data_IF_316632609215
#
_entry.id   IF_316632609215
#
_cell.length_a   1.000
_cell.length_b   1.000
_cell.length_c   1.000
_cell.angle_alpha   90.00
_cell.angle_beta   90.00
_cell.angle_gamma   90.00
#
_symmetry.space_group_name_H-M   'P 1'
#
loop_
_entity.id
_entity.type
_entity.pdbx_description
1 polymer ?
#
# COMPACT_ATOMS: atom_id res chain seq x y z
N UNK A 1 9.95 -37.00 -18.85
CA UNK A 1 10.03 -36.64 -17.52
C UNK A 1 9.53 -34.74 -17.23
N UNK A 2 8.54 -34.66 -17.24
CA UNK A 2 7.63 -33.05 -17.67
C UNK A 2 7.10 -33.41 -16.04
N UNK A 3 7.65 -32.58 -15.19
CA UNK A 3 7.32 -32.62 -13.79
C UNK A 3 6.15 -31.24 -13.53
N UNK A 4 4.95 -31.31 -13.32
CA UNK A 4 3.76 -30.94 -13.13
C UNK A 4 3.94 -29.64 -12.39
N UNK A 5 4.23 -28.58 -12.80
CA UNK A 5 4.36 -27.10 -12.05
C UNK A 5 3.13 -26.51 -11.81
N UNK A 6 1.85 -27.45 -12.02
CA UNK A 6 0.70 -27.06 -11.67
C UNK A 6 0.70 -27.25 -10.24
N UNK A 7 0.70 -25.69 -9.32
CA UNK A 7 -0.33 -25.97 -8.52
C UNK A 7 0.61 -25.97 -6.90
N UNK A 8 1.88 -25.10 -7.34
CA UNK A 8 2.78 -24.89 -5.89
C UNK A 8 2.09 -23.35 -5.28
N UNK A 9 1.21 -23.67 -4.40
CA UNK A 9 0.76 -22.65 -3.17
C UNK A 9 2.05 -21.87 -3.04
N UNK A 10 2.25 -20.06 -3.49
CA UNK A 10 3.06 -19.60 -2.68
C UNK A 10 2.51 -18.78 -1.87
N UNK A 11 2.70 -18.31 -0.31
CA UNK A 11 2.46 -17.89 0.64
C UNK A 11 3.28 -16.76 1.11
N UNK A 12 3.04 -15.84 1.15
CA UNK A 12 3.90 -14.11 1.53
C UNK A 12 3.38 -13.79 2.74
N UNK A 13 4.28 -13.35 3.39
CA UNK A 13 3.94 -12.31 4.74
C UNK A 13 4.77 -11.47 4.61
N UNK A 14 3.43 -9.66 4.81
CA UNK A 14 3.70 -8.77 4.63
C UNK A 14 3.27 -7.82 6.16
N UNK A 15 3.58 -6.60 6.69
CA UNK A 15 3.05 -6.25 8.15
C UNK A 15 2.01 -5.54 7.61
N UNK A 16 1.03 -5.63 6.78
CA UNK A 16 -0.37 -5.95 6.67
C UNK A 16 -0.29 -5.41 5.42
N UNK A 17 -1.76 -6.84 5.01
CA UNK A 17 -1.99 -6.96 3.51
C UNK A 17 -3.71 -6.53 3.61
N UNK A 18 -4.30 -5.63 2.37
CA UNK A 18 -5.20 -5.15 2.19
C UNK A 18 -5.94 -5.54 1.24
N UNK A 19 -7.31 -6.37 1.67
CA UNK A 19 -8.28 -6.44 0.71
C UNK A 19 -8.83 -5.64 -0.30
N UNK A 20 -9.51 -5.87 -1.75
CA UNK A 20 -10.00 -4.93 -2.90
C UNK A 20 -10.88 -3.83 -1.92
N UNK A 21 -11.85 -4.06 -1.22
CA UNK A 21 -12.77 -3.29 -0.43
C UNK A 21 -12.61 -2.38 0.67
N UNK A 22 -11.08 -2.60 1.08
CA UNK A 22 -10.36 -1.69 1.63
C UNK A 22 -10.62 0.08 1.74
N UNK A 23 -10.83 0.79 2.17
CA UNK A 23 -11.21 2.34 1.61
C UNK A 23 -9.40 3.41 1.92
N UNK A 24 -9.59 4.21 1.46
CA UNK A 24 -8.39 5.24 1.97
C UNK A 24 -7.93 5.87 3.16
N UNK A 25 -9.33 5.54 3.75
CA UNK A 25 -8.96 5.58 5.70
C UNK A 25 -8.27 4.45 6.42
N UNK A 26 -9.22 3.37 5.82
CA UNK A 26 -8.23 1.74 6.52
C UNK A 26 -6.88 1.90 6.27
N UNK A 27 -6.47 2.26 4.67
CA UNK A 27 -5.24 1.76 4.44
C UNK A 27 -4.37 2.69 5.41
N UNK A 28 -4.82 4.47 5.01
CA UNK A 28 -3.94 5.47 5.80
C UNK A 28 -3.65 4.68 7.66
N UNK A 29 -4.91 4.16 8.10
CA UNK A 29 -4.58 4.12 9.31
C UNK A 29 -3.47 3.01 9.93
N UNK A 30 -3.78 1.33 8.95
CA UNK A 30 -2.96 0.74 9.50
C UNK A 30 -1.87 0.38 8.86
N UNK A 31 -1.10 1.24 7.74
CA UNK A 31 -0.48 1.39 6.72
C UNK A 31 1.24 1.39 7.39
N UNK A 32 0.85 1.92 8.55
CA UNK A 32 2.40 2.44 9.13
C UNK A 32 2.54 4.20 9.04
N UNK A 33 1.65 4.77 7.96
CA UNK A 33 2.38 6.25 7.95
C UNK A 33 2.27 6.92 9.00
N UNK A 34 1.01 6.86 9.75
CA UNK A 34 1.00 7.96 11.04
C UNK A 34 2.29 7.56 11.49
N UNK A 35 2.65 6.44 12.22
CA UNK A 35 3.98 6.58 12.54
C UNK A 35 4.80 7.21 12.24
N UNK A 36 5.13 7.50 10.84
CA UNK A 36 6.44 7.91 9.73
C UNK A 36 5.76 9.70 10.19
N UNK A 37 4.69 10.08 9.96
CA UNK A 37 4.03 11.09 10.34
C UNK A 37 4.74 12.11 11.82
N UNK A 38 4.43 11.08 12.90
CA UNK A 38 4.78 11.59 14.24
C UNK A 38 6.32 11.48 14.00
N UNK A 39 7.06 10.68 14.11
CA UNK A 39 8.66 10.63 13.12
C UNK A 39 9.19 11.86 12.84
N UNK A 40 8.66 12.27 11.75
CA UNK A 40 8.81 13.40 10.99
C UNK A 40 8.90 14.43 11.04
N UNK A 41 8.01 14.58 12.40
CA UNK A 41 7.44 15.73 13.34
C UNK A 41 8.55 15.98 14.70
N UNK A 42 9.49 14.68 15.07
CA UNK A 42 10.12 14.86 16.01
C UNK A 42 11.30 14.60 15.13
N UNK A 43 11.69 15.09 13.83
CA UNK A 43 13.01 15.90 12.75
C UNK A 43 13.44 14.65 12.11
N UNK A 44 12.92 13.46 12.35
CA UNK A 44 13.32 12.32 11.40
C UNK A 44 13.15 12.46 9.80
N UNK A 45 13.98 12.19 9.10
CA UNK A 45 13.72 11.72 7.62
C UNK A 45 13.30 10.54 7.23
N UNK A 46 11.51 10.97 6.84
CA UNK A 46 10.76 10.06 6.42
C UNK A 46 10.20 9.85 4.83
N UNK A 47 10.49 8.59 4.16
CA UNK A 47 9.95 8.12 3.20
C UNK A 47 8.85 7.47 3.07
N UNK A 48 7.76 7.46 2.01
CA UNK A 48 6.94 6.61 1.65
C UNK A 48 7.21 6.38 0.03
N UNK A 49 6.81 5.21 -0.61
CA UNK A 49 6.48 5.29 -1.79
C UNK A 49 5.95 4.01 -2.14
N UNK A 50 5.13 4.15 -3.29
CA UNK A 50 4.56 3.07 -3.99
C UNK A 50 4.45 2.68 -4.78
N UNK A 51 5.04 1.38 -4.95
CA UNK A 51 5.45 0.42 -6.29
C UNK A 51 4.24 -0.77 -6.73
N UNK A 52 4.71 -1.16 -8.09
CA UNK A 52 3.34 -1.77 -8.29
C UNK A 52 3.28 -1.72 -10.18
N UNK A 53 3.26 -2.55 -10.65
CA UNK A 53 3.03 -2.89 -12.03
C UNK A 53 2.11 -0.91 -12.40
N UNK A 54 1.68 -0.84 -13.96
CA UNK A 54 0.97 0.38 -13.96
C UNK A 54 -0.58 0.36 -14.23
N UNK A 55 -1.35 1.00 -13.84
CA UNK A 55 -2.63 0.68 -13.29
C UNK A 55 -3.17 -0.43 -12.00
N UNK A 56 -2.06 -0.62 -10.72
CA UNK A 56 -2.56 -1.15 -10.03
C UNK A 56 -2.99 -0.37 -8.61
N UNK A 57 -3.15 0.67 -8.60
CA UNK A 57 -3.63 2.33 -7.82
C UNK A 57 -2.14 2.94 -7.36
N UNK A 58 -1.34 2.53 -7.70
CA UNK A 58 0.41 3.16 -7.10
C UNK A 58 -0.74 4.94 -7.01
N UNK A 59 -0.76 5.94 -8.20
CA UNK A 59 -1.70 7.15 -7.82
C UNK A 59 -2.64 7.34 -6.64
N UNK A 60 -3.66 6.33 -6.87
CA UNK A 60 -4.73 6.27 -6.09
C UNK A 60 -4.78 5.88 -4.66
N UNK A 61 -3.23 4.99 -4.42
CA UNK A 61 -3.31 5.31 -2.78
C UNK A 61 -2.35 6.47 -2.41
N UNK A 62 -1.62 7.06 -2.98
CA UNK A 62 -0.72 8.32 -2.90
C UNK A 62 -1.59 9.75 -2.84
N UNK A 63 -2.20 9.33 -4.01
CA UNK A 63 -3.04 11.01 -4.09
C UNK A 63 -4.64 10.87 -3.81
N UNK A 64 -5.19 10.06 -3.73
CA UNK A 64 -6.47 9.37 -4.08
C UNK A 64 -6.84 9.91 -5.44
N UNK A 65 -8.25 10.16 -5.10
CA UNK A 65 -8.87 10.38 -6.04
C UNK A 65 -8.27 11.85 -6.56
N UNK A 66 -8.20 11.97 -8.34
CA UNK A 66 -7.66 13.07 -8.70
C UNK A 66 -8.84 13.99 -8.81
N UNK A 67 -9.97 13.69 -8.66
CA UNK A 67 -11.13 14.62 -8.53
C UNK A 67 -11.69 15.28 -7.16
N UNK A 68 -10.94 14.56 -5.93
CA UNK A 68 -11.23 14.83 -4.74
C UNK A 68 -10.50 16.41 -4.24
N UNK A 69 -10.52 17.70 -5.75
CA UNK A 69 -10.43 18.77 -4.85
C UNK A 69 -11.93 19.36 -4.53
N UNK A 70 -12.61 19.16 -3.34
CA UNK A 70 -13.47 19.59 -2.84
C UNK A 70 -13.18 20.37 -1.19
N UNK A 71 -13.02 21.84 -1.42
CA UNK A 71 -13.84 22.82 -1.17
C UNK A 71 -13.71 22.87 0.89
#
# INVERSE_FOLDING_TARGET
>A
VEDNIANVSRSFAFNVVFEPEASQEQVFEHCGVKRLIDMALDGFACTVFAYGQTSTGKTYTLTGNAFQVSR
#
